data_IF_547912126590
#
_entry.id   IF_547912126590
#
_cell.length_a   1.000
_cell.length_b   1.000
_cell.length_c   1.000
_cell.angle_alpha   90.00
_cell.angle_beta   90.00
_cell.angle_gamma   90.00
#
_symmetry.space_group_name_H-M   'P 1'
#
loop_
_entity.id
_entity.type
_entity.pdbx_description
1 polymer ?
#
# COMPACT_ATOMS: atom_id res chain seq x y z
N UNK A 1 4.67 -2.28 -3.12
CA UNK A 1 4.82 -1.33 -1.58
C UNK A 1 6.30 -0.58 -1.24
N UNK A 2 7.05 -1.10 -1.80
CA UNK A 2 8.79 -0.83 -1.53
C UNK A 2 8.63 0.73 -2.29
N UNK A 3 7.89 0.79 -3.57
CA UNK A 3 8.10 2.24 -4.25
C UNK A 3 7.87 3.34 -3.59
N UNK A 4 5.90 2.92 -3.22
CA UNK A 4 5.08 4.04 -2.20
C UNK A 4 6.12 4.56 -1.02
N UNK A 5 6.32 3.22 0.11
CA UNK A 5 7.47 3.46 1.33
C UNK A 5 8.65 3.91 1.21
N UNK A 6 9.35 4.18 0.12
CA UNK A 6 10.76 4.25 -0.44
C UNK A 6 11.40 3.26 0.56
N UNK A 7 11.27 2.21 0.77
CA UNK A 7 12.05 1.23 1.73
C UNK A 7 11.88 0.03 1.98
N UNK A 8 12.34 -1.03 1.91
CA UNK A 8 12.05 -2.72 2.19
C UNK A 8 10.18 -2.53 2.99
N UNK A 9 9.54 -2.93 2.88
CA UNK A 9 8.23 -3.65 3.71
C UNK A 9 8.55 -4.19 5.12
N UNK A 10 9.72 -5.51 4.55
CA UNK A 10 10.10 -5.82 5.54
C UNK A 10 10.93 -5.27 7.09
N UNK A 11 11.37 -3.98 6.36
CA UNK A 11 11.99 -2.99 7.83
C UNK A 11 10.96 -2.37 8.55
N UNK A 12 9.84 -1.69 7.55
CA UNK A 12 8.93 -1.62 8.45
C UNK A 12 7.91 -1.84 8.84
N UNK A 13 7.56 -3.40 8.28
CA UNK A 13 6.42 -4.23 9.07
C UNK A 13 7.70 -4.53 10.60
N UNK A 14 8.54 -4.70 10.70
CA UNK A 14 9.22 -4.60 12.22
C UNK A 14 8.91 -3.99 13.21
N UNK A 15 8.46 -2.44 12.73
CA UNK A 15 8.47 -1.11 13.45
C UNK A 15 7.56 -0.66 13.72
N UNK A 16 5.93 -1.51 13.08
CA UNK A 16 5.12 -0.95 12.90
C UNK A 16 4.61 -1.93 14.08
N UNK A 17 3.40 -1.20 15.55
CA UNK A 17 2.27 -2.25 16.28
C UNK A 17 1.77 -3.23 15.27
N UNK A 18 1.63 -3.92 16.41
CA UNK A 18 0.76 -5.79 15.44
C UNK A 18 -0.45 -5.17 15.31
N UNK A 19 -0.74 -3.88 16.04
CA UNK A 19 -2.83 -3.35 15.86
C UNK A 19 -2.41 -2.87 14.77
N UNK A 20 -1.59 -1.86 14.11
CA UNK A 20 -1.17 -0.95 13.10
C UNK A 20 -1.37 -2.22 11.58
N UNK A 21 -0.54 -3.38 11.45
CA UNK A 21 -1.13 -4.57 10.67
C UNK A 21 -2.76 -4.83 10.33
N UNK A 22 -3.21 -4.74 11.41
CA UNK A 22 -5.15 -5.08 11.60
C UNK A 22 -5.22 -3.02 11.17
N UNK A 23 -4.92 -2.67 11.37
CA UNK A 23 -5.59 -1.10 11.10
C UNK A 23 -4.55 -0.45 10.36
N UNK A 24 -5.07 -0.63 9.08
CA UNK A 24 -5.14 0.20 7.53
C UNK A 24 -4.20 0.87 7.95
N UNK A 25 -3.07 0.95 7.86
CA UNK A 25 -2.29 1.73 7.72
C UNK A 25 -2.25 3.34 6.79
N UNK A 26 -2.52 4.18 7.42
CA UNK A 26 -2.83 5.79 6.64
C UNK A 26 -1.63 5.51 5.60
N UNK A 27 -2.16 5.60 4.13
CA UNK A 27 -0.90 5.99 3.19
C UNK A 27 0.33 7.31 3.51
N UNK A 28 -0.61 8.20 4.32
CA UNK A 28 0.36 9.18 4.92
C UNK A 28 1.26 8.85 5.94
N UNK A 29 1.64 7.50 7.04
CA UNK A 29 2.27 7.81 7.96
C UNK A 29 3.28 6.39 7.11
N UNK A 30 3.37 5.94 5.90
CA UNK A 30 4.05 4.93 4.93
C UNK A 30 4.54 5.65 3.74
N UNK A 31 4.10 6.86 3.06
CA UNK A 31 4.23 7.14 2.21
C UNK A 31 6.10 8.18 2.54
N UNK A 32 6.42 7.54 1.11
CA UNK A 32 8.19 8.30 1.39
C UNK A 32 8.50 9.53 1.45
N UNK A 33 9.24 10.27 2.11
CA UNK A 33 9.12 11.67 2.34
C UNK A 33 10.27 11.77 1.81
N UNK A 34 11.15 11.35 0.92
CA UNK A 34 11.77 12.19 0.26
C UNK A 34 11.60 12.84 -1.16
N UNK A 35 11.10 12.58 -1.57
CA UNK A 35 9.79 13.23 -2.99
C UNK A 35 9.42 15.00 -1.85
N UNK A 36 8.78 15.72 -2.90
CA UNK A 36 8.05 16.53 -2.80
C UNK A 36 6.56 15.89 -2.67
N UNK A 37 5.94 16.91 -1.17
CA UNK A 37 4.42 15.94 -1.31
C UNK A 37 4.05 15.95 -2.59
N UNK A 38 3.24 15.15 -2.38
CA UNK A 38 2.26 14.88 -3.36
C UNK A 38 0.77 15.96 -3.29
N UNK A 39 0.29 16.28 -4.65
CA UNK A 39 -0.50 17.32 -4.86
C UNK A 39 -2.17 15.83 -4.08
N UNK A 40 -3.29 16.66 -3.65
CA UNK A 40 -4.12 15.63 -3.33
C UNK A 40 -4.61 14.84 -4.50
N UNK A 41 -4.53 15.10 -5.55
CA UNK A 41 -5.21 14.06 -6.83
C UNK A 41 -4.07 13.08 -6.64
N UNK A 42 -3.17 12.74 -6.40
CA UNK A 42 -2.19 11.89 -6.22
C UNK A 42 -1.75 11.11 -5.00
N UNK A 43 -2.76 11.89 -4.05
CA UNK A 43 -2.70 11.34 -2.43
C UNK A 43 -3.98 10.48 -2.89
N UNK A 44 -5.37 10.78 -3.61
CA UNK A 44 -6.39 9.82 -3.06
C UNK A 44 -5.73 8.60 -4.22
N UNK A 45 -4.77 8.39 -5.28
CA UNK A 45 -4.40 7.76 -6.41
C UNK A 45 -3.73 6.71 -5.83
N UNK A 46 -2.68 7.14 -4.51
CA UNK A 46 -1.85 6.80 -4.04
C UNK A 46 -2.75 5.36 -2.61
N UNK A 47 -3.52 6.23 -1.97
CA UNK A 47 -4.80 5.76 -1.35
C UNK A 47 -5.06 4.23 -1.95
N UNK A 48 -5.62 4.68 -3.37
CA UNK A 48 -6.14 3.62 -4.13
C UNK A 48 -5.07 2.10 -4.41
N UNK A 49 -4.23 2.70 -4.82
CA UNK A 49 -3.04 1.91 -5.22
C UNK A 49 -2.30 1.09 -3.80
N UNK A 50 -2.95 1.99 -2.62
CA UNK A 50 -2.33 1.26 -1.09
C UNK A 50 -3.29 0.23 -1.02
N UNK A 51 -4.50 0.41 -0.93
CA UNK A 51 -5.93 -0.64 -1.03
C UNK A 51 -5.43 -1.93 -1.73
N UNK A 52 -5.33 -1.80 -3.27
CA UNK A 52 -5.04 -2.75 -4.11
C UNK A 52 -3.70 -3.27 -3.59
N UNK A 53 -2.76 -2.93 -2.86
CA UNK A 53 -1.50 -3.76 -2.44
C UNK A 53 -1.85 -4.14 -0.91
N UNK A 54 -3.16 -4.14 -0.16
CA UNK A 54 -3.63 -4.61 0.77
C UNK A 54 -4.16 -5.85 0.28
N UNK A 55 -4.70 -5.89 -0.83
CA UNK A 55 -5.89 -7.25 -1.19
C UNK A 55 -5.08 -7.99 -1.58
N UNK A 56 -3.42 -8.06 -2.14
CA UNK A 56 -2.55 -8.92 -2.91
C UNK A 56 -2.05 -9.32 -1.17
N UNK A 57 -1.98 -8.61 0.09
CA UNK A 57 -1.68 -9.34 1.31
C UNK A 57 -2.40 -9.76 1.68
N UNK A 58 -3.77 -10.47 1.94
CA UNK A 58 -4.47 -11.21 2.17
C UNK A 58 -3.85 -12.57 2.65
N UNK A 59 -4.31 -12.88 4.12
CA UNK A 59 -3.72 -14.09 4.75
C UNK A 59 -4.03 -15.69 4.17
N UNK A 60 -5.37 -15.62 3.64
CA UNK A 60 -6.27 -16.43 2.86
C UNK A 60 -5.60 -15.92 1.55
N UNK A 61 -4.77 -17.04 0.60
CA UNK A 61 -4.23 -16.95 -0.87
C UNK A 61 -5.87 -17.20 -1.65
N UNK A 62 -6.97 -17.65 -1.22
CA UNK A 62 -8.06 -17.29 -2.11
C UNK A 62 -8.96 -15.59 -1.96
N UNK A 63 -8.51 -15.44 -1.40
CA UNK A 63 -8.65 -13.90 -1.21
C UNK A 63 -8.25 -13.00 -1.82
N UNK A 64 -6.78 -13.13 -2.72
CA UNK A 64 -5.83 -12.36 -3.22
C UNK A 64 -6.45 -12.15 -4.90
N UNK A 65 -6.28 -11.23 -4.86
CA UNK A 65 -6.97 -11.11 -6.60
C UNK A 65 -5.39 -12.00 -7.27
N UNK A 66 -6.50 -11.97 -8.76
CA UNK A 66 -5.44 -12.09 -9.80
C UNK A 66 -4.26 -10.97 -10.36
N UNK A 67 -3.28 -11.21 -11.00
CA UNK A 67 -2.54 -10.32 -11.75
C UNK A 67 -3.04 -9.57 -13.09
N UNK A 68 -4.18 -10.67 -13.15
CA UNK A 68 -5.07 -9.82 -14.14
C UNK A 68 -6.02 -8.90 -13.97
N UNK A 69 -6.79 -9.08 -12.44
CA UNK A 69 -7.80 -8.54 -11.85
C UNK A 69 -6.28 -6.99 -11.22
N UNK A 70 -5.41 -7.16 -10.86
CA UNK A 70 -4.73 -6.20 -10.51
C UNK A 70 -4.52 -5.04 -11.62
N UNK A 71 -4.63 -5.59 -12.90
CA UNK A 71 -4.02 -4.97 -14.24
C UNK A 71 -4.89 -3.53 -14.69
N UNK A 72 -6.32 -4.41 -14.43
CA UNK A 72 -7.69 -3.48 -14.57
C UNK A 72 -8.21 -2.42 -13.27
N UNK A 73 -7.37 -3.02 -12.03
CA UNK A 73 -7.63 -2.22 -10.85
C UNK A 73 -7.00 -1.04 -11.32
N UNK A 74 -5.30 -1.19 -11.85
CA UNK A 74 -4.27 -0.10 -11.71
C UNK A 74 -4.80 0.35 -13.07
N UNK A 75 -5.35 0.37 -14.01
CA UNK A 75 -5.78 0.96 -15.05
C UNK A 75 -6.92 1.99 -15.05
N UNK A 76 -7.69 1.84 -14.23
CA UNK A 76 -8.78 2.78 -13.76
C UNK A 76 -8.29 3.91 -12.71
#
# INVERSE_FOLDING_TARGET
MEVIMGAHPGDLISTLPSSSLEMRLLVKDVLDQRPLPPSTDVQDKLESVMEIAFMCLAENPHSRPTMYAISQLLAS
#
